data_IF_625666970555
#
_entry.id   IF_625666970555
#
_cell.length_a   1.000
_cell.length_b   1.000
_cell.length_c   1.000
_cell.angle_alpha   90.00
_cell.angle_beta   90.00
_cell.angle_gamma   90.00
#
_symmetry.space_group_name_H-M   'P 1'
#
loop_
_entity.id
_entity.type
_entity.pdbx_description
1 polymer ?
#
# COMPACT_ATOMS: atom_id res chain seq x y z
N UNK A 1 -1.65 -23.38 2.44
CA UNK A 1 -0.51 -22.78 2.68
C UNK A 1 0.30 -24.24 2.29
N UNK A 2 1.32 -24.21 0.92
CA UNK A 2 2.00 -25.59 1.09
C UNK A 2 3.53 -25.33 1.66
N UNK A 3 4.26 -26.36 2.00
CA UNK A 3 5.39 -26.33 2.56
C UNK A 3 6.24 -27.09 0.50
N UNK A 4 7.12 -26.62 0.13
CA UNK A 4 7.78 -27.58 -0.56
C UNK A 4 9.25 -27.13 -0.27
N UNK A 5 9.58 -28.12 0.37
CA UNK A 5 11.07 -28.18 0.85
C UNK A 5 11.11 -27.43 2.51
N UNK A 6 12.10 -26.59 2.61
CA UNK A 6 12.40 -25.63 3.51
C UNK A 6 11.32 -24.36 3.39
N UNK A 7 10.72 -23.88 2.33
CA UNK A 7 10.42 -22.68 1.70
C UNK A 7 8.52 -22.65 1.76
N UNK A 8 7.99 -21.83 2.98
CA UNK A 8 6.42 -21.50 2.98
C UNK A 8 6.04 -20.93 1.58
N UNK A 9 5.28 -21.92 1.04
CA UNK A 9 4.72 -21.31 -0.23
C UNK A 9 3.55 -20.94 0.15
N UNK A 10 2.78 -19.45 0.24
CA UNK A 10 1.69 -18.59 0.22
C UNK A 10 1.19 -18.88 -0.60
N UNK A 11 -0.17 -18.77 -1.07
CA UNK A 11 -0.57 -18.75 -2.28
C UNK A 11 -2.38 -18.78 -1.95
N UNK A 12 -3.14 -17.45 -2.83
CA UNK A 12 -3.99 -17.35 -2.54
C UNK A 12 -5.11 -18.28 -2.45
N UNK A 13 -5.98 -18.49 -1.97
CA UNK A 13 -7.10 -19.23 -1.81
C UNK A 13 -7.74 -19.25 -2.87
N UNK A 14 -8.85 -19.99 -3.94
CA UNK A 14 -9.60 -20.22 -4.58
C UNK A 14 -10.29 -18.80 -4.70
N UNK A 15 -11.15 -18.45 -3.40
CA UNK A 15 -12.20 -17.64 -3.29
C UNK A 15 -11.12 -16.22 -3.26
N UNK A 16 -9.82 -16.19 -2.55
CA UNK A 16 -8.86 -15.23 -2.86
C UNK A 16 -8.79 -14.66 -3.94
N UNK A 17 -8.20 -15.68 -5.26
CA UNK A 17 -8.06 -15.47 -6.45
C UNK A 17 -8.85 -15.07 -7.35
N UNK A 18 -10.37 -15.49 -7.22
CA UNK A 18 -11.42 -14.94 -7.33
C UNK A 18 -11.85 -12.84 -7.29
N UNK A 19 -11.73 -13.09 -5.97
CA UNK A 19 -11.42 -11.78 -5.47
C UNK A 19 -10.58 -10.96 -5.94
N UNK A 20 -9.42 -11.42 -6.15
CA UNK A 20 -7.89 -10.62 -6.68
C UNK A 20 -8.06 -10.48 -7.80
N UNK A 21 -8.51 -10.86 -8.97
CA UNK A 21 -8.99 -11.15 -10.41
C UNK A 21 -10.08 -10.00 -10.25
N UNK A 22 -11.64 -9.87 -9.36
CA UNK A 22 -11.96 -9.27 -9.59
C UNK A 22 -11.81 -7.78 -9.39
N UNK A 23 -10.84 -7.15 -8.54
CA UNK A 23 -10.33 -5.96 -8.23
C UNK A 23 -8.90 -6.02 -8.84
N UNK A 24 -8.26 -6.51 -9.47
CA UNK A 24 -7.10 -6.59 -10.44
C UNK A 24 -6.40 -6.53 -9.73
N UNK A 25 -5.94 -6.81 -8.83
CA UNK A 25 -5.04 -6.37 -7.36
C UNK A 25 -3.32 -6.51 -7.80
N UNK A 26 -3.55 -7.55 -8.75
CA UNK A 26 -1.94 -8.21 -9.28
C UNK A 26 -1.57 -7.28 -9.93
N UNK A 27 -2.39 -6.42 -10.81
CA UNK A 27 -2.05 -4.99 -11.97
C UNK A 27 -2.22 -4.02 -11.61
N UNK A 28 -2.49 -3.17 -10.22
CA UNK A 28 -2.58 -2.18 -9.52
C UNK A 28 -0.98 -1.57 -9.60
N UNK A 29 -1.15 -0.34 -10.39
CA UNK A 29 0.27 0.50 -10.35
C UNK A 29 0.04 1.90 -10.28
N UNK A 30 0.72 2.31 -9.45
CA UNK A 30 0.50 4.48 -8.94
C UNK A 30 1.48 4.98 -10.35
N UNK A 31 0.13 5.81 -11.00
CA UNK A 31 0.73 6.58 -12.07
C UNK A 31 1.63 7.72 -11.66
N UNK A 32 2.92 7.27 -12.56
CA UNK A 32 4.00 8.39 -12.15
C UNK A 32 3.66 9.48 -12.80
N UNK A 33 3.32 10.86 -12.64
CA UNK A 33 3.26 12.15 -13.71
C UNK A 33 4.83 12.47 -14.03
N UNK A 34 5.19 12.65 -14.86
CA UNK A 34 6.14 13.47 -15.66
C UNK A 34 6.30 14.50 -14.44
N UNK A 35 5.66 15.29 -13.62
CA UNK A 35 5.78 16.28 -12.47
C UNK A 35 5.27 16.21 -11.63
N UNK A 36 6.18 16.58 -10.72
CA UNK A 36 5.41 16.20 -9.18
C UNK A 36 4.48 17.35 -8.85
N UNK A 37 4.06 17.41 -8.29
CA UNK A 37 2.58 18.47 -7.55
C UNK A 37 3.33 19.66 -6.94
N UNK A 38 4.49 18.64 -5.90
CA UNK A 38 5.35 19.08 -4.68
C UNK A 38 4.41 18.83 -3.17
N UNK A 39 3.24 17.61 -3.37
CA UNK A 39 2.16 17.38 -2.44
C UNK A 39 3.30 16.29 -1.68
N UNK A 40 3.35 15.71 -1.11
CA UNK A 40 3.52 14.36 0.11
C UNK A 40 1.83 13.34 0.33
N UNK A 41 1.50 12.56 -0.08
CA UNK A 41 0.41 11.86 -0.52
C UNK A 41 0.69 10.53 1.04
N UNK A 42 0.22 10.95 2.49
CA UNK A 42 0.43 9.76 3.37
C UNK A 42 -0.69 9.26 3.74
N UNK A 43 -0.07 7.81 3.75
CA UNK A 43 -1.24 6.68 3.95
C UNK A 43 -1.12 6.68 5.41
N UNK A 44 -2.05 7.02 6.77
CA UNK A 44 -2.07 6.19 8.01
C UNK A 44 -2.70 5.11 7.81
N UNK A 45 -2.70 4.08 8.80
CA UNK A 45 -3.66 3.02 8.91
C UNK A 45 -3.31 3.07 10.71
N UNK A 46 -5.12 2.04 11.02
CA UNK A 46 -4.99 1.51 12.57
C UNK A 46 -6.02 -0.17 12.22
N UNK A 47 -4.59 -1.02 12.29
CA UNK A 47 -5.84 -1.94 11.96
C UNK A 47 -5.55 -2.59 13.23
N UNK A 48 -6.56 -3.05 13.91
CA UNK A 48 -6.72 -4.17 15.09
C UNK A 48 -6.06 -5.62 14.97
N UNK A 49 -5.03 -5.84 16.11
CA UNK A 49 -4.60 -7.27 15.98
C UNK A 49 -5.20 -8.39 15.45
N UNK A 50 -5.64 -8.44 15.80
CA UNK A 50 -7.04 -9.66 15.59
C UNK A 50 -6.87 -9.64 13.89
N UNK A 51 -6.94 -8.88 13.69
CA UNK A 51 -6.70 -8.44 11.56
C UNK A 51 -4.93 -8.71 11.02
N UNK A 52 -4.38 -9.09 11.67
CA UNK A 52 -2.71 -8.77 11.74
C UNK A 52 -2.55 -9.89 10.10
N UNK A 53 -2.94 -10.72 9.84
CA UNK A 53 -2.89 -10.85 8.39
C UNK A 53 -3.45 -9.77 7.00
N UNK A 54 -4.58 -8.92 7.37
CA UNK A 54 -4.80 -8.36 6.67
C UNK A 54 -4.01 -6.90 6.67
N UNK A 55 -3.24 -6.75 7.91
CA UNK A 55 -2.34 -5.75 7.95
C UNK A 55 -0.95 -6.25 7.02
N UNK A 56 -0.39 -7.39 7.52
CA UNK A 56 0.42 -7.59 6.23
C UNK A 56 0.74 -7.31 5.25
N UNK A 57 -0.94 -8.02 4.60
CA UNK A 57 -1.30 -8.11 3.29
C UNK A 57 -1.06 -6.48 2.77
N UNK A 58 -1.92 -5.47 3.41
CA UNK A 58 -1.73 -3.90 2.73
C UNK A 58 -0.13 -3.46 2.70
N UNK A 59 0.58 -3.98 3.92
CA UNK A 59 1.96 -3.74 3.73
C UNK A 59 2.86 -4.18 2.73
N UNK A 60 3.23 -5.24 2.42
CA UNK A 60 3.32 -6.37 1.12
C UNK A 60 2.83 -5.40 -0.14
N UNK A 61 1.25 -4.99 -0.45
CA UNK A 61 0.59 -4.31 -1.51
C UNK A 61 1.53 -3.32 -1.11
N UNK A 62 2.03 -2.47 -0.42
CA UNK A 62 1.63 -0.94 -0.85
C UNK A 62 3.59 -0.51 -0.55
N UNK A 63 4.28 -1.69 -0.31
CA UNK A 63 5.64 -1.92 -0.69
C UNK A 63 5.68 -2.64 -2.47
N UNK A 64 4.94 -3.10 -2.82
CA UNK A 64 5.14 -3.25 -4.33
C UNK A 64 4.43 -2.07 -5.26
N UNK A 65 3.21 -1.53 -5.00
CA UNK A 65 3.10 0.61 -5.38
C UNK A 65 4.11 0.79 -5.34
N UNK A 66 5.33 0.35 -4.19
CA UNK A 66 6.26 1.56 -4.22
C UNK A 66 6.22 2.55 -3.18
N UNK A 67 5.35 2.55 -2.38
CA UNK A 67 4.98 3.70 -1.44
C UNK A 67 6.54 3.68 -0.19
N UNK A 68 6.79 4.77 0.23
CA UNK A 68 7.96 4.65 1.30
C UNK A 68 7.29 4.56 2.79
N UNK A 69 7.94 3.41 3.68
CA UNK A 69 7.60 3.02 4.55
C UNK A 69 8.25 3.94 5.66
N UNK A 70 7.08 5.36 6.13
CA UNK A 70 8.04 5.83 7.11
C UNK A 70 8.28 4.99 8.17
N UNK A 71 6.96 4.45 8.85
CA UNK A 71 6.71 3.64 10.15
C UNK A 71 6.17 2.58 9.93
N UNK A 72 5.59 1.34 10.80
CA UNK A 72 4.85 0.14 10.77
C UNK A 72 3.43 0.70 9.85
N UNK A 73 3.05 1.77 10.58
CA UNK A 73 1.50 2.27 9.97
C UNK A 73 1.39 3.05 9.60
N UNK A 74 2.79 4.23 8.64
CA UNK A 74 2.76 4.81 8.05
C UNK A 74 3.42 5.21 6.84
N UNK A 75 2.61 5.37 5.66
CA UNK A 75 3.42 5.12 4.72
C UNK A 75 3.19 6.25 3.89
N UNK A 76 4.58 6.80 2.72
CA UNK A 76 4.44 7.95 1.91
C UNK A 76 4.57 8.02 0.47
N UNK A 77 3.74 8.58 -0.32
CA UNK A 77 4.00 8.65 -2.02
C UNK A 77 3.69 10.10 -2.24
N UNK A 78 4.73 10.54 -3.20
CA UNK A 78 4.59 12.30 -4.15
C UNK A 78 3.34 12.01 -5.19
N UNK A 79 3.06 10.79 -5.41
CA UNK A 79 1.91 10.68 -6.45
C UNK A 79 0.62 9.94 -6.16
N UNK A 80 -0.17 10.51 -6.69
CA UNK A 80 -1.52 9.86 -6.71
C UNK A 80 -1.98 8.30 -6.35
N UNK A 81 -2.54 8.34 -4.95
CA UNK A 81 -2.93 6.63 -5.20
C UNK A 81 -3.96 6.41 -4.66
N UNK A 82 -5.04 6.94 -4.68
CA UNK A 82 -6.17 7.08 -4.01
C UNK A 82 -7.15 6.15 -4.56
N UNK A 83 -7.05 5.83 -5.94
CA UNK A 83 -7.97 5.05 -6.43
C UNK A 83 -7.08 3.20 -6.30
N UNK A 84 -6.15 3.05 -6.00
CA UNK A 84 -5.18 1.74 -5.70
C UNK A 84 -5.48 1.43 -3.85
N UNK A 85 -5.69 2.46 -3.23
CA UNK A 85 -5.97 2.48 -1.79
C UNK A 85 -7.66 2.16 -1.81
N UNK A 86 -8.74 2.61 -2.59
CA UNK A 86 -9.75 2.23 -2.45
C UNK A 86 -10.33 1.17 -2.77
N UNK A 87 -9.48 0.22 -3.89
CA UNK A 87 -9.15 -1.17 -4.06
C UNK A 87 -8.87 -1.99 -3.10
N UNK A 88 -7.57 -1.59 -2.74
CA UNK A 88 -7.17 -2.44 -1.42
C UNK A 88 -7.76 -2.90 0.07
N UNK A 89 -8.89 -1.43 -0.16
CA UNK A 89 -9.33 -1.31 0.99
C UNK A 89 -10.69 -2.63 0.95
N UNK A 90 -11.58 -2.58 -0.18
CA UNK A 90 -12.15 -3.22 -0.90
C UNK A 90 -12.29 -4.78 -0.28
N UNK A 91 -11.11 -5.60 -1.45
CA UNK A 91 -10.35 -6.24 -1.18
C UNK A 91 -10.32 -7.10 -0.17
N UNK A 92 -9.63 -6.19 0.66
CA UNK A 92 -9.22 -6.74 2.44
C UNK A 92 -10.30 -6.29 3.47
N UNK A 93 -11.25 -5.80 2.93
CA UNK A 93 -12.76 -5.87 3.68
C UNK A 93 -12.76 -5.00 4.51
N UNK A 94 -11.95 -3.34 4.58
CA UNK A 94 -11.94 -2.87 5.29
C UNK A 94 -12.84 -2.19 5.55
N UNK A 95 -13.68 -1.11 6.32
CA UNK A 95 -14.93 -0.49 6.34
C UNK A 95 -14.68 0.98 6.50
N UNK A 96 -13.75 1.45 6.26
CA UNK A 96 -13.06 3.32 5.89
C UNK A 96 -13.04 3.54 7.49
N UNK A 97 -12.77 3.21 7.98
CA UNK A 97 -12.73 3.73 9.59
C UNK A 97 -10.36 3.40 9.89
N UNK A 98 -10.34 2.80 9.08
CA UNK A 98 -8.88 1.75 9.34
C UNK A 98 -8.44 3.05 8.77
N UNK A 99 -7.97 3.35 7.73
CA UNK A 99 -6.98 3.96 6.98
C UNK A 99 -7.83 5.47 6.41
N UNK A 100 -6.44 6.68 6.58
CA UNK A 100 -6.69 7.26 6.65
C UNK A 100 -5.55 8.06 5.42
N UNK A 101 -6.15 9.05 4.52
CA UNK A 101 -4.82 9.48 3.01
C UNK A 101 -4.40 11.12 3.93
N UNK A 102 -3.73 11.52 4.03
CA UNK A 102 -3.26 12.78 4.37
C UNK A 102 -2.59 13.40 3.35
N UNK A 103 -2.79 14.80 2.89
CA UNK A 103 -1.96 15.75 1.96
C UNK A 103 -1.08 16.56 2.38
N UNK A 104 0.22 16.78 2.59
CA UNK A 104 0.84 17.56 3.30
C UNK A 104 1.82 17.86 2.04
N UNK A 105 1.85 19.36 2.26
CA UNK A 105 3.11 19.97 1.94
C UNK A 105 5.03 20.04 2.36
N UNK A 106 4.68 19.81 2.97
CA UNK A 106 6.24 19.42 4.37
C UNK A 106 6.27 18.18 4.88
N UNK A 107 6.89 17.88 5.28
CA UNK A 107 8.01 16.79 6.04
C UNK A 107 9.45 16.37 6.25
N UNK A 108 9.18 16.27 7.78
CA UNK A 108 10.43 16.35 8.01
C UNK A 108 11.91 15.83 7.41
N UNK A 109 11.37 14.53 6.69
CA UNK A 109 12.54 13.32 6.04
C UNK A 109 12.40 14.27 4.41
N UNK A 110 12.01 15.01 4.47
CA UNK A 110 11.59 15.18 2.79
C UNK A 110 12.72 14.85 1.88
N UNK A 111 14.35 15.57 2.13
CA UNK A 111 15.14 14.89 1.53
C UNK A 111 15.56 13.25 1.16
N UNK A 112 15.23 12.31 1.94
CA UNK A 112 15.51 11.10 1.76
C UNK A 112 14.31 10.74 0.96
N UNK A 113 12.67 11.37 1.51
CA UNK A 113 11.65 10.96 0.17
C UNK A 113 12.07 11.08 -1.07
N UNK A 114 12.56 12.12 -1.08
CA UNK A 114 13.30 12.53 -2.72
C UNK A 114 14.37 11.94 -3.59
N UNK A 115 15.16 11.38 -2.71
CA UNK A 115 15.97 10.87 -3.09
C UNK A 115 15.65 8.88 -3.13
N UNK A 116 14.62 8.82 -2.46
CA UNK A 116 14.00 7.12 -2.91
C UNK A 116 12.94 7.40 -3.80
N UNK A 117 12.62 8.58 -3.81
CA UNK A 117 11.43 8.48 -5.43
C UNK A 117 12.57 9.40 -6.74
N UNK A 118 12.92 9.35 -6.32
CA UNK A 118 14.13 10.43 -7.53
C UNK A 118 13.74 11.59 -8.04
N UNK A 119 13.30 12.15 -7.14
CA UNK A 119 12.28 13.70 -7.31
C UNK A 119 13.79 14.57 -7.08
N UNK A 120 13.25 15.69 -8.17
CA UNK A 120 14.17 16.34 -8.26
C UNK A 120 13.24 17.76 -8.18
#
# INVERSE_FOLDING_TARGET
MEYKGKQLHVSLSEEGKVLAKKYSIDELKIKKPKKWDKKWRILIFDIEEKYRSRREALRGKLKELGLYQLQKSVWVCPYHFQEEVDVLKNFLGFTGGEMTTIIATEIEKEKELMTFFNLK
#
